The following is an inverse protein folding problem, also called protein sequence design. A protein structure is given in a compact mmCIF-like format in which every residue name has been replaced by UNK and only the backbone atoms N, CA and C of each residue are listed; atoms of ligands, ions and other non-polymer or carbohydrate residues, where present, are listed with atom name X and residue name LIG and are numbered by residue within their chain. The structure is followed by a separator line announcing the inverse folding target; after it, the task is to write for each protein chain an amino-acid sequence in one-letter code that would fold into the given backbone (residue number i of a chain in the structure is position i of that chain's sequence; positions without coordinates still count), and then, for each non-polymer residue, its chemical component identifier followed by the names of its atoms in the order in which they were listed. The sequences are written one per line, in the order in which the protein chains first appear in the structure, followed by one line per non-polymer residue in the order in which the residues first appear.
data_IF_802046022481
#
_entry.id   IF_802046022481
#
_cell.length_a   1.000
_cell.length_b   1.000
_cell.length_c   1.000
_cell.angle_alpha   90.00
_cell.angle_beta   90.00
_cell.angle_gamma   90.00
#
_symmetry.space_group_name_H-M   'P 1'
#
loop_
_entity.id
_entity.type
_entity.pdbx_description
1 polymer ?
#
# COMPACT_ATOMS: atom_id res chain seq x y z
N UNK A 1 39.08 4.73 50.83
CA UNK A 1 37.68 4.14 50.42
C UNK A 1 36.60 4.09 51.13
N UNK A 2 36.40 4.76 52.42
CA UNK A 2 35.36 4.38 53.04
C UNK A 2 34.72 5.93 53.32
N UNK A 3 34.28 6.06 51.83
CA UNK A 3 33.22 7.33 51.93
C UNK A 3 31.95 7.22 51.32
N UNK A 4 31.51 5.54 51.37
CA UNK A 4 29.94 5.58 51.00
C UNK A 4 28.80 6.13 51.45
N UNK A 5 29.28 6.24 52.86
CA UNK A 5 28.09 6.76 53.40
C UNK A 5 28.68 8.37 54.62
N UNK A 6 27.22 9.41 54.54
CA UNK A 6 28.31 10.29 54.94
C UNK A 6 28.87 10.27 56.79
N UNK A 7 29.90 10.59 56.79
CA UNK A 7 30.34 10.73 58.55
C UNK A 7 29.55 11.06 59.42
N UNK A 8 29.73 10.20 60.84
CA UNK A 8 28.67 10.58 61.75
C UNK A 8 29.43 10.60 63.22
N UNK A 9 29.73 11.39 64.22
CA UNK A 9 29.92 10.97 65.62
C UNK A 9 29.27 9.54 65.93
N UNK A 10 29.81 8.81 66.38
CA UNK A 10 29.04 7.85 67.18
C UNK A 10 28.91 7.72 68.55
N UNK A 11 28.04 7.11 69.10
CA UNK A 11 26.93 6.89 70.23
C UNK A 11 27.58 6.03 71.51
N UNK A 12 27.77 6.55 72.44
CA UNK A 12 28.16 6.10 73.74
C UNK A 12 27.78 4.48 73.81
N UNK A 13 27.15 4.08 73.18
CA UNK A 13 27.39 2.50 73.11
C UNK A 13 27.32 1.84 71.32
N UNK A 14 27.76 2.37 70.54
CA UNK A 14 27.94 2.32 68.93
C UNK A 14 28.91 3.28 68.69
N UNK A 15 30.03 2.75 68.23
CA UNK A 15 31.14 3.70 67.04
C UNK A 15 30.12 3.41 65.95
N UNK A 16 30.47 4.85 65.35
CA UNK A 16 29.83 4.58 63.70
C UNK A 16 31.28 4.25 62.73
N UNK A 17 30.28 2.97 61.59
CA UNK A 17 31.34 2.69 61.18
C UNK A 17 31.64 3.47 59.51
N UNK A 18 32.36 3.71 59.24
CA UNK A 18 32.21 3.97 57.87
C UNK A 18 32.30 3.01 56.79
N UNK A 19 31.95 3.11 55.42
CA UNK A 19 31.63 2.07 54.58
C UNK A 19 32.22 2.27 53.44
N UNK A 20 32.76 1.19 53.23
CA UNK A 20 33.66 1.27 51.70
C UNK A 20 32.91 1.47 50.80
N UNK A 21 33.22 2.34 49.32
CA UNK A 21 32.88 2.15 48.55
C UNK A 21 33.27 1.22 47.32
N UNK A 22 31.95 0.90 46.88
CA UNK A 22 32.35 0.04 45.30
C UNK A 22 32.80 0.25 44.38
N UNK A 23 33.99 0.28 43.83
CA UNK A 23 34.68 0.67 42.59
C UNK A 23 34.45 -0.50 41.81
N UNK A 24 34.14 -1.33 41.86
CA UNK A 24 33.96 -2.74 40.87
C UNK A 24 36.15 -3.35 40.34
N UNK A 25 36.46 -2.62 41.64
CA UNK A 25 38.19 -3.16 41.41
C UNK A 25 38.87 -1.99 40.79
N UNK A 26 38.37 -0.64 39.84
CA UNK A 26 38.83 0.22 39.34
C UNK A 26 39.01 1.56 39.50
N UNK A 27 39.39 1.41 41.18
CA UNK A 27 39.62 2.54 41.85
C UNK A 27 40.59 2.26 43.15
N UNK A 28 41.18 3.10 43.81
CA UNK A 28 41.74 2.92 44.77
C UNK A 28 41.51 4.26 46.09
N UNK A 29 40.50 4.86 45.17
CA UNK A 29 39.89 6.09 46.12
C UNK A 29 38.52 6.17 45.78
N UNK A 30 37.74 7.23 46.55
CA UNK A 30 36.58 7.72 46.67
C UNK A 30 36.43 8.98 46.88
N UNK A 31 35.31 10.01 47.04
CA UNK A 31 34.68 10.79 47.57
C UNK A 31 33.02 10.80 48.09
N UNK A 32 33.03 11.46 49.29
CA UNK A 32 31.56 11.05 49.12
C UNK A 32 30.64 12.82 48.73
N UNK A 33 29.66 12.35 48.04
CA UNK A 33 28.75 13.14 47.20
C UNK A 33 27.31 13.16 47.53
N UNK A 34 26.55 14.51 48.09
CA UNK A 34 25.56 14.73 48.92
C UNK A 34 24.45 14.13 47.86
N UNK A 35 24.57 14.45 46.68
CA UNK A 35 23.22 14.55 45.41
C UNK A 35 23.54 13.30 44.94
N UNK A 36 24.53 12.62 45.08
CA UNK A 36 24.43 11.21 44.71
C UNK A 36 23.57 10.17 46.13
N UNK A 37 23.53 10.64 46.97
CA UNK A 37 23.43 9.93 48.36
C UNK A 37 21.55 10.09 48.26
N UNK A 38 21.67 11.42 47.57
CA UNK A 38 19.92 11.81 48.11
C UNK A 38 18.97 11.05 46.45
N UNK A 39 19.96 10.75 45.60
CA UNK A 39 19.35 10.11 44.21
C UNK A 39 19.53 8.51 44.57
N UNK A 40 20.69 8.23 45.03
CA UNK A 40 20.82 6.56 45.69
C UNK A 40 21.21 5.99 44.63
N UNK A 41 22.08 6.76 43.61
CA UNK A 41 23.20 6.07 42.66
C UNK A 41 24.42 5.67 42.80
N UNK A 42 25.22 5.40 44.07
CA UNK A 42 26.02 5.07 44.29
C UNK A 42 25.86 3.59 44.83
N UNK A 43 26.24 2.19 44.17
CA UNK A 43 26.15 1.15 44.39
C UNK A 43 27.32 0.56 46.29
N UNK A 44 26.56 -0.03 46.67
CA UNK A 44 27.37 -0.58 47.96
C UNK A 44 28.29 -1.69 47.66
N UNK A 45 29.13 -2.34 48.47
CA UNK A 45 29.80 -3.80 48.56
C UNK A 45 28.91 -4.98 48.38
N UNK A 46 27.84 -4.68 48.79
CA UNK A 46 26.40 -5.57 48.47
C UNK A 46 25.67 -5.78 47.47
N UNK A 47 26.20 -4.58 46.53
CA UNK A 47 24.95 -4.73 45.26
C UNK A 47 23.94 -3.69 45.59
N UNK A 48 23.77 -3.54 46.52
CA UNK A 48 22.47 -1.93 47.00
C UNK A 48 23.09 -0.36 46.75
N UNK A 49 21.90 -0.13 45.81
CA UNK A 49 22.09 1.72 45.58
C UNK A 49 21.87 2.70 46.93
N UNK A 50 22.35 2.75 47.65
CA UNK A 50 22.14 3.14 48.93
C UNK A 50 22.78 4.58 49.58
N UNK A 51 23.95 4.90 49.02
CA UNK A 51 24.93 5.55 49.23
C UNK A 51 25.18 6.92 48.39
N UNK A 52 26.52 7.87 48.79
CA UNK A 52 26.79 8.43 48.20
C UNK A 52 28.78 8.97 47.62
N UNK A 53 28.61 7.17 47.60
CA UNK A 53 30.82 7.43 47.37
C UNK A 53 30.63 7.27 45.76
N UNK A 54 31.72 8.71 45.42
CA UNK A 54 31.45 8.36 44.01
C UNK A 54 33.13 8.24 43.84
N UNK A 55 33.52 7.37 42.90
CA UNK A 55 34.96 6.84 42.66
C UNK A 55 35.56 8.11 41.87
N UNK A 56 36.98 7.64 42.23
CA UNK A 56 38.16 8.81 41.55
C UNK A 56 39.24 8.19 41.19
N UNK A 57 39.41 8.68 39.94
CA UNK A 57 40.51 8.45 38.98
C UNK A 57 40.10 6.66 38.45
N UNK A 58 38.99 6.18 38.04
CA UNK A 58 38.85 4.97 37.52
C UNK A 58 40.20 4.39 36.64
N UNK A 59 40.19 3.27 36.34
CA UNK A 59 41.06 2.84 35.70
C UNK A 59 40.63 1.86 34.59
N UNK A 60 41.49 1.03 33.87
CA UNK A 60 41.33 0.19 33.05
C UNK A 60 40.18 0.80 32.02
N UNK A 61 40.08 1.96 31.80
CA UNK A 61 39.51 2.32 30.75
C UNK A 61 37.72 2.39 30.81
N UNK A 62 37.45 2.33 32.78
CA UNK A 62 36.14 2.86 33.34
C UNK A 62 35.92 4.43 33.52
N UNK A 63 34.99 3.98 34.00
CA UNK A 63 33.62 5.81 33.94
C UNK A 63 32.66 5.39 34.73
N UNK A 64 31.96 6.43 35.52
CA UNK A 64 30.84 6.50 36.65
C UNK A 64 31.07 6.36 37.72
N UNK A 65 30.04 6.27 38.44
CA UNK A 65 30.27 6.64 40.17
C UNK A 65 30.85 5.65 40.61
N UNK A 66 30.66 4.54 40.29
CA UNK A 66 31.16 3.06 40.72
C UNK A 66 31.83 2.55 39.81
N UNK A 67 33.42 3.37 38.60
CA UNK A 67 33.40 2.48 37.86
C UNK A 67 32.94 1.54 36.79
N UNK A 68 31.63 2.05 36.92
CA UNK A 68 31.39 0.72 36.12
C UNK A 68 30.50 0.81 34.69
N UNK A 69 30.76 1.98 34.24
CA UNK A 69 30.60 2.24 32.67
C UNK A 69 31.63 2.43 32.19
N UNK A 70 31.95 2.23 31.09
CA UNK A 70 33.16 2.16 30.05
C UNK A 70 33.27 3.99 29.35
N UNK A 71 34.86 4.19 29.33
CA UNK A 71 34.97 6.13 28.76
C UNK A 71 34.20 5.68 27.17
N UNK A 72 34.30 7.12 26.69
CA UNK A 72 33.91 7.21 25.43
C UNK A 72 35.13 6.90 24.70
N UNK A 73 34.50 6.18 23.52
CA UNK A 73 35.50 5.77 22.75
C UNK A 73 35.94 4.06 23.56
N UNK A 74 35.18 3.49 24.11
CA UNK A 74 35.63 1.99 24.95
C UNK A 74 33.98 1.47 24.85
N UNK A 75 34.15 0.39 24.76
CA UNK A 75 32.92 -0.27 25.29
C UNK A 75 33.28 -1.74 26.19
N UNK A 76 32.23 -2.13 26.99
CA UNK A 76 32.20 -3.93 27.27
C UNK A 76 31.40 -4.26 26.13
N UNK A 77 32.18 -6.17 26.01
CA UNK A 77 31.54 -6.66 25.26
C UNK A 77 30.86 -7.40 25.80
N UNK A 78 29.63 -8.34 25.78
CA UNK A 78 28.56 -8.74 26.14
C UNK A 78 29.11 -9.96 27.31
N UNK A 79 28.50 -10.03 28.22
CA UNK A 79 29.20 -11.42 28.88
C UNK A 79 29.89 -10.74 29.90
N UNK A 80 30.84 -10.13 29.72
CA UNK A 80 31.66 -9.17 30.89
C UNK A 80 31.61 -8.32 31.55
N UNK A 81 31.69 -8.78 32.93
CA UNK A 81 31.67 -8.45 33.78
C UNK A 81 32.26 -7.05 34.69
N UNK A 82 31.58 -5.98 35.25
CA UNK A 82 32.13 -4.64 35.58
C UNK A 82 33.29 -4.90 36.39
N UNK A 83 33.28 -5.45 36.77
CA UNK A 83 34.57 -6.11 37.92
C UNK A 83 35.72 -6.87 37.42
N UNK A 84 35.88 -7.60 35.49
CA UNK A 84 36.58 -7.94 35.24
C UNK A 84 37.21 -7.21 35.24
N UNK A 85 39.40 -7.61 34.87
CA UNK A 85 40.40 -6.98 34.74
C UNK A 85 40.46 -5.83 33.69
N UNK A 86 39.90 -6.76 32.46
CA UNK A 86 39.69 -5.67 31.55
C UNK A 86 38.61 -5.56 30.84
N UNK A 87 37.95 -4.27 31.55
CA UNK A 87 36.53 -4.52 31.20
C UNK A 87 35.93 -3.78 30.05
N UNK A 88 36.82 -2.90 29.54
CA UNK A 88 36.78 -2.01 28.51
C UNK A 88 37.43 -2.26 27.45
N UNK A 89 37.22 -2.01 25.85
CA UNK A 89 38.39 -2.21 25.22
C UNK A 89 37.35 -1.21 23.98
N UNK A 90 38.77 -0.41 23.30
CA UNK A 90 38.62 0.20 22.22
C UNK A 90 37.71 -0.12 21.53
N UNK A 91 36.72 1.42 20.69
CA UNK A 91 35.82 1.34 19.24
C UNK A 91 36.87 1.03 18.73
N UNK A 92 37.20 0.11 17.38
CA UNK A 92 37.14 0.09 16.29
C UNK A 92 36.63 0.04 15.28
N UNK A 93 36.23 1.68 15.20
CA UNK A 93 35.45 2.36 14.01
C UNK A 93 36.14 3.12 12.60
N UNK A 94 35.37 2.87 11.45
CA UNK A 94 36.05 3.43 10.43
C UNK A 94 35.71 4.40 10.08
N UNK A 95 37.11 5.80 10.48
CA UNK A 95 37.18 7.01 10.48
C UNK A 95 36.30 7.45 9.48
N UNK A 96 36.05 7.14 8.07
CA UNK A 96 35.69 7.83 7.08
C UNK A 96 33.74 7.76 7.11
N UNK A 97 33.76 6.48 7.69
CA UNK A 97 32.13 5.90 7.63
C UNK A 97 31.47 6.30 8.72
N UNK A 98 31.89 6.58 10.04
CA UNK A 98 31.54 6.46 11.72
C UNK A 98 31.93 7.60 12.25
N UNK A 99 31.38 8.56 13.20
CA UNK A 99 31.65 9.58 14.02
C UNK A 99 32.96 9.32 15.34
N UNK A 100 33.11 7.87 15.39
CA UNK A 100 34.30 7.30 16.22
C UNK A 100 33.42 6.79 17.20
N UNK A 101 32.59 7.36 17.44
CA UNK A 101 31.94 6.24 18.55
C UNK A 101 31.31 5.41 18.11
N UNK A 102 31.14 4.24 19.79
CA UNK A 102 30.42 2.91 19.40
C UNK A 102 29.67 2.89 20.72
N UNK A 103 29.03 1.69 20.14
CA UNK A 103 27.52 1.29 21.64
C UNK A 103 28.02 0.86 22.69
N UNK A 104 28.11 1.48 23.62
CA UNK A 104 28.71 1.61 24.84
C UNK A 104 28.58 -0.23 26.05
N UNK A 105 27.69 -0.77 25.66
CA UNK A 105 27.50 -1.71 26.30
C UNK A 105 25.88 -2.55 25.84
N UNK A 106 25.40 -3.50 26.28
CA UNK A 106 24.57 -4.06 26.13
C UNK A 106 23.38 -3.46 26.28
N UNK A 107 22.99 -2.76 27.36
CA UNK A 107 21.88 -2.04 27.36
C UNK A 107 20.69 -1.57 26.13
N UNK A 108 21.49 -0.82 25.15
CA UNK A 108 21.01 -0.61 23.64
C UNK A 108 20.87 -2.28 23.18
N UNK A 109 20.55 -3.00 23.70
CA UNK A 109 19.94 -4.35 22.92
C UNK A 109 18.60 -4.21 22.35
N UNK A 110 17.95 -3.76 23.13
CA UNK A 110 16.29 -3.38 23.10
C UNK A 110 16.16 -2.10 22.02
N UNK A 111 16.79 -1.81 21.54
CA UNK A 111 17.05 -0.60 20.79
C UNK A 111 17.72 -1.46 19.00
N UNK A 112 18.16 -2.39 19.48
CA UNK A 112 18.57 -3.37 17.99
C UNK A 112 20.02 -2.94 17.95
N UNK A 113 20.85 -2.47 19.13
CA UNK A 113 22.45 -2.19 18.93
C UNK A 113 23.09 -3.32 19.00
N UNK A 114 23.77 -3.59 18.83
CA UNK A 114 24.95 -4.19 19.50
C UNK A 114 26.45 -3.59 20.31
N UNK A 115 26.71 -3.76 21.32
CA UNK A 115 28.23 -3.62 22.03
C UNK A 115 29.06 -3.12 21.27
N UNK A 116 29.90 -2.27 21.33
CA UNK A 116 30.74 -2.18 20.53
C UNK A 116 30.63 -1.78 18.26
N UNK A 117 29.12 -1.93 18.27
CA UNK A 117 28.80 -1.50 16.92
C UNK A 117 28.81 -0.05 17.11
N UNK A 118 29.44 0.60 15.93
CA UNK A 118 29.90 1.64 15.59
C UNK A 118 28.37 3.12 14.91
N UNK A 119 28.66 4.34 15.23
CA UNK A 119 27.66 4.67 15.04
C UNK A 119 28.39 5.73 13.64
N UNK A 120 27.10 4.84 12.71
CA UNK A 120 27.87 5.32 11.33
C UNK A 120 27.73 6.90 10.91
N UNK A 121 27.53 7.27 10.10
CA UNK A 121 27.37 8.44 9.16
C UNK A 121 26.14 7.99 7.85
N UNK A 122 25.66 9.34 7.81
CA UNK A 122 24.85 8.67 6.84
C UNK A 122 24.80 8.25 5.47
N UNK A 123 24.67 7.26 4.60
CA UNK A 123 25.11 7.29 3.86
C UNK A 123 26.28 5.80 4.19
N UNK A 124 26.36 5.12 5.45
CA UNK A 124 27.31 4.21 5.94
C UNK A 124 26.55 3.42 6.59
N UNK A 125 27.31 1.98 6.44
CA UNK A 125 26.72 0.94 7.15
C UNK A 125 27.48 -0.37 7.62
N UNK A 126 27.38 -1.22 8.11
CA UNK A 126 27.61 -2.44 8.43
C UNK A 126 28.66 -2.16 10.63
N UNK A 127 29.19 -2.96 11.12
CA UNK A 127 29.30 -3.14 12.38
C UNK A 127 30.73 -2.08 12.23
N UNK A 128 31.49 -1.50 11.69
CA UNK A 128 32.26 -0.35 11.71
C UNK A 128 32.05 0.56 11.07
N UNK A 129 31.02 0.84 10.26
CA UNK A 129 30.73 1.63 9.12
C UNK A 129 31.99 1.94 8.07
N UNK A 130 32.23 0.62 7.79
CA UNK A 130 33.15 -0.03 6.55
C UNK A 130 32.91 -0.14 5.35
N UNK A 131 31.68 -0.11 5.23
CA UNK A 131 30.58 -0.31 3.64
C UNK A 131 29.75 0.72 3.72
N UNK A 132 29.10 1.00 2.54
CA UNK A 132 27.97 2.05 1.98
C UNK A 132 27.08 1.31 2.48
N UNK A 133 25.79 2.19 3.02
CA UNK A 133 24.20 2.01 3.00
C UNK A 133 23.88 1.26 1.59
N UNK A 134 22.82 0.25 1.95
CA UNK A 134 22.00 0.58 1.41
C UNK A 134 21.30 1.95 0.25
N UNK A 135 21.31 1.79 -0.85
CA UNK A 135 21.09 3.05 -1.73
C UNK A 135 22.40 3.85 -1.86
N UNK A 136 23.87 3.07 -1.13
CA UNK A 136 24.71 4.61 -1.52
C UNK A 136 25.54 3.57 -1.90
N UNK A 137 26.94 3.73 -2.87
CA UNK A 137 28.07 3.33 -3.11
C UNK A 137 29.03 3.56 -3.15
N UNK A 138 30.33 3.30 -3.60
CA UNK A 138 31.33 3.82 -3.99
C UNK A 138 32.35 4.38 -2.22
N UNK A 139 32.30 3.09 -1.63
CA UNK A 139 33.27 3.21 -0.01
C UNK A 139 34.55 3.81 -1.15
N UNK A 140 35.33 4.23 -0.38
CA UNK A 140 35.26 5.11 1.40
C UNK A 140 34.17 6.59 0.90
N UNK A 141 34.19 6.68 -0.14
CA UNK A 141 32.89 8.16 -0.58
C UNK A 141 31.71 7.85 -0.74
N UNK A 142 31.00 7.21 0.02
CA UNK A 142 29.82 6.81 0.01
C UNK A 142 28.98 7.86 -0.58
N UNK A 143 28.71 7.89 -1.91
CA UNK A 143 27.57 8.59 -2.98
C UNK A 143 26.12 7.80 -2.67
N UNK A 144 25.37 8.84 -3.12
CA UNK A 144 23.66 8.05 -3.55
C UNK A 144 23.61 7.16 -4.62
N UNK A 145 22.89 6.10 -4.96
CA UNK A 145 22.84 5.54 -6.37
C UNK A 145 21.64 6.28 -6.91
N UNK A 146 22.26 6.76 -8.00
CA UNK A 146 21.94 7.22 -9.32
C UNK A 146 20.95 6.64 -10.28
N UNK A 147 20.86 5.39 -9.74
CA UNK A 147 19.80 4.10 -10.65
C UNK A 147 18.48 5.30 -10.24
N UNK A 148 17.16 5.01 -10.53
CA UNK A 148 15.99 4.94 -10.07
C UNK A 148 15.00 3.70 -9.62
N UNK A 149 14.95 4.12 -8.07
CA UNK A 149 14.77 2.66 -7.29
C UNK A 149 13.61 1.51 -8.11
N UNK A 150 12.49 2.82 -8.96
CA UNK A 150 11.25 2.13 -9.54
C UNK A 150 11.91 1.18 -10.57
N UNK A 151 12.84 1.45 -11.45
CA UNK A 151 13.12 0.87 -12.43
C UNK A 151 13.94 0.11 -12.72
N UNK A 152 15.16 -0.27 -11.54
CA UNK A 152 15.83 -1.29 -11.48
C UNK A 152 15.24 -2.67 -10.39
N UNK A 153 16.17 -3.28 -10.70
CA UNK A 153 15.84 -4.85 -10.28
C UNK A 153 15.94 -5.16 -8.26
N UNK A 154 15.39 -5.99 -7.73
CA UNK A 154 14.96 -5.80 -5.90
C UNK A 154 16.18 -6.07 -5.50
N UNK A 155 17.18 -6.98 -6.37
CA UNK A 155 18.42 -7.27 -5.63
C UNK A 155 19.58 -6.09 -6.64
N UNK A 156 19.60 -5.91 -6.66
CA UNK A 156 20.28 -5.46 -7.07
C UNK A 156 21.21 -3.77 -6.44
N UNK A 157 22.58 -3.95 -5.78
CA UNK A 157 23.60 -3.12 -5.56
C UNK A 157 24.27 -2.66 -6.31
N UNK A 158 23.89 -1.27 -6.60
CA UNK A 158 24.44 -0.21 -7.64
C UNK A 158 25.48 0.10 -7.46
N UNK A 159 26.64 -0.82 -7.03
CA UNK A 159 28.19 -0.74 -7.22
C UNK A 159 28.73 -0.43 -8.66
N UNK A 160 27.76 -1.60 -9.53
CA UNK A 160 28.19 -1.26 -11.19
C UNK A 160 26.74 -0.62 -11.67
N UNK A 161 26.72 -0.39 -13.08
CA UNK A 161 25.55 -0.18 -13.74
C UNK A 161 24.36 -0.76 -13.53
N UNK A 162 23.35 0.23 -13.88
CA UNK A 162 22.44 -0.10 -13.02
C UNK A 162 21.44 -1.17 -13.86
N UNK A 163 21.16 -2.29 -13.45
CA UNK A 163 20.53 -3.17 -14.13
C UNK A 163 19.12 -2.82 -14.08
N UNK A 164 18.43 -2.86 -14.96
CA UNK A 164 16.85 -1.66 -15.37
C UNK A 164 16.02 -3.12 -15.32
N UNK A 165 14.54 -3.20 -15.22
CA UNK A 165 13.54 -4.09 -14.95
C UNK A 165 13.18 -4.27 -16.78
N UNK A 166 12.93 -5.39 -16.99
CA UNK A 166 12.35 -5.55 -18.30
C UNK A 166 12.17 -4.81 -19.17
N UNK A 167 10.98 -4.08 -18.83
CA UNK A 167 10.14 -2.76 -19.84
C UNK A 167 10.76 -1.38 -19.90
N UNK A 168 11.93 -1.33 -18.82
CA UNK A 168 12.60 0.16 -18.49
C UNK A 168 13.97 0.19 -18.89
N UNK A 169 14.16 0.95 -19.65
CA UNK A 169 15.57 2.06 -20.17
C UNK A 169 16.26 3.52 -19.38
N UNK A 170 17.09 3.13 -19.69
CA UNK A 170 18.08 4.71 -19.76
C UNK A 170 19.22 4.19 -18.18
N UNK A 171 20.33 4.80 -18.60
CA UNK A 171 21.45 4.28 -17.76
C UNK A 171 21.31 4.31 -16.33
N UNK A 172 20.05 5.60 -15.74
CA UNK A 172 19.79 5.51 -14.64
C UNK A 172 18.43 4.23 -14.37
N UNK A 173 17.82 3.60 -15.21
CA UNK A 173 16.61 3.12 -14.93
C UNK A 173 15.18 3.75 -14.68
N UNK A 174 15.54 5.21 -15.37
CA UNK A 174 15.14 6.41 -15.13
C UNK A 174 13.60 6.31 -16.01
N UNK A 175 13.12 5.63 -17.39
CA UNK A 175 12.64 5.83 -17.79
C UNK A 175 11.54 4.60 -18.52
N UNK A 176 10.63 4.63 -19.25
CA UNK A 176 10.32 3.48 -20.03
C UNK A 176 10.64 2.96 -21.17
N UNK A 177 10.52 2.01 -21.70
CA UNK A 177 11.24 1.74 -23.16
C UNK A 177 9.91 2.39 -24.21
N UNK A 178 9.99 2.12 -25.60
CA UNK A 178 9.31 2.37 -26.31
C UNK A 178 7.92 1.69 -26.55
N UNK A 179 6.88 2.11 -26.31
CA UNK A 179 5.65 1.51 -26.07
C UNK A 179 4.96 1.02 -24.55
N UNK A 180 5.97 1.65 -23.32
CA UNK A 180 5.06 1.21 -22.50
C UNK A 180 5.02 2.51 -21.90
N UNK A 181 4.50 2.63 -20.44
CA UNK A 181 4.61 4.19 -19.58
C UNK A 181 4.28 3.47 -18.20
N UNK A 182 4.29 5.11 -17.77
CA UNK A 182 3.78 4.02 -15.90
C UNK A 182 4.87 3.27 -15.29
N UNK A 183 6.09 3.95 -14.89
CA UNK A 183 6.91 3.32 -14.11
C UNK A 183 6.82 3.17 -12.89
N UNK A 184 6.68 1.92 -12.04
CA UNK A 184 6.30 1.94 -10.81
C UNK A 184 7.18 1.30 -10.00
N UNK A 185 7.32 0.90 -9.16
CA UNK A 185 8.21 0.51 -8.06
C UNK A 185 7.43 -1.52 -7.78
N UNK A 186 6.22 -0.84 -7.78
CA UNK A 186 5.51 -2.25 -7.51
C UNK A 186 5.11 -3.37 -9.07
N UNK A 187 5.89 -2.87 -9.69
CA UNK A 187 5.34 -3.40 -11.24
C UNK A 187 7.19 -4.24 -11.13
N UNK A 188 6.71 -5.64 -11.70
CA UNK A 188 8.10 -6.58 -11.52
C UNK A 188 8.55 -5.63 -13.07
N UNK A 189 8.03 -5.51 -14.21
CA UNK A 189 8.97 -5.21 -15.45
C UNK A 189 8.91 -3.89 -15.41
N UNK A 190 8.38 -2.99 -14.25
CA UNK A 190 8.64 -1.56 -14.18
C UNK A 190 7.72 -0.54 -14.82
N UNK A 191 7.30 -0.93 -16.05
CA UNK A 191 6.98 -0.10 -17.33
C UNK A 191 4.95 -1.20 -17.56
N UNK A 192 4.08 -0.58 -17.47
CA UNK A 192 2.87 -0.69 -18.04
C UNK A 192 3.13 -0.99 -19.92
N UNK A 193 2.86 -1.87 -20.71
CA UNK A 193 2.61 -1.56 -21.90
C UNK A 193 1.40 -0.78 -22.47
N UNK A 194 1.48 0.12 -22.95
CA UNK A 194 0.48 0.69 -23.84
C UNK A 194 -0.53 0.01 -24.70
N UNK A 195 -1.59 0.66 -23.95
CA UNK A 195 -2.93 0.42 -25.02
C UNK A 195 -3.78 1.12 -25.74
N UNK A 196 -3.75 2.12 -26.82
CA UNK A 196 -4.17 3.03 -27.10
C UNK A 196 -5.43 2.27 -28.17
N UNK A 197 -5.90 1.47 -27.84
CA UNK A 197 -7.18 0.66 -28.48
C UNK A 197 -6.37 0.18 -30.04
N UNK A 198 -5.23 -0.40 -30.03
CA UNK A 198 -4.75 -0.60 -30.88
C UNK A 198 -4.20 0.31 -31.84
N UNK A 199 -4.69 1.53 -31.91
CA UNK A 199 -4.52 2.92 -33.00
C UNK A 199 -3.22 3.30 -32.95
N UNK A 200 -2.20 3.20 -31.89
CA UNK A 200 -1.13 3.40 -31.97
C UNK A 200 -0.16 2.80 -30.72
N UNK A 201 1.02 2.73 -30.80
CA UNK A 201 1.59 2.40 -29.34
C UNK A 201 2.65 3.40 -28.75
N UNK A 202 2.62 4.98 -29.42
CA UNK A 202 3.20 5.69 -28.64
C UNK A 202 2.17 6.21 -27.34
N UNK A 203 2.58 6.21 -26.49
CA UNK A 203 1.65 6.75 -25.10
C UNK A 203 2.53 7.28 -24.00
N UNK A 204 1.62 8.51 -22.77
CA UNK A 204 2.61 8.84 -21.83
C UNK A 204 1.51 8.31 -20.65
N UNK A 205 2.14 8.43 -19.48
CA UNK A 205 1.46 8.86 -18.17
C UNK A 205 0.41 9.90 -18.30
N UNK A 206 -0.84 10.00 -18.11
CA UNK A 206 -1.78 11.12 -18.42
C UNK A 206 -1.67 11.35 -17.17
N UNK A 207 -1.82 13.22 -17.06
CA UNK A 207 -1.28 13.70 -15.69
C UNK A 207 -3.22 13.89 -15.06
N UNK A 208 -3.52 13.48 -14.23
CA UNK A 208 -4.97 13.11 -14.06
C UNK A 208 -5.15 13.88 -12.33
N UNK A 209 -6.27 14.71 -12.29
CA UNK A 209 -6.54 15.12 -10.51
C UNK A 209 -8.16 14.54 -10.46
N UNK A 210 -8.12 13.80 -9.53
CA UNK A 210 -9.18 12.61 -8.78
C UNK A 210 -10.71 13.63 -8.91
N UNK A 211 -11.97 13.76 -9.24
CA UNK A 211 -13.02 13.73 -8.93
C UNK A 211 -13.67 12.80 -8.26
N UNK A 212 -14.41 12.91 -7.24
CA UNK A 212 -15.34 11.67 -6.48
C UNK A 212 -17.10 11.87 -7.11
N UNK A 213 -17.17 10.76 -7.88
CA UNK A 213 -18.55 10.74 -7.96
C UNK A 213 -19.19 9.78 -6.63
N UNK A 214 -20.25 10.61 -5.78
CA UNK A 214 -20.82 9.88 -5.17
C UNK A 214 -22.14 10.39 -4.22
N UNK A 215 -23.44 9.76 -4.97
CA UNK A 215 -24.86 10.02 -5.09
C UNK A 215 -25.60 8.72 -4.87
N UNK A 216 -26.41 8.97 -3.94
CA UNK A 216 -27.46 8.02 -4.33
C UNK A 216 -28.91 8.06 -4.75
N UNK A 217 -28.89 9.24 -5.55
CA UNK A 217 -29.88 9.30 -6.69
C UNK A 217 -29.72 8.33 -7.83
N UNK A 218 -31.01 8.33 -7.86
CA UNK A 218 -31.38 7.32 -9.18
C UNK A 218 -30.41 5.62 -8.98
N UNK A 219 -30.21 4.86 -8.35
CA UNK A 219 -30.00 4.22 -7.59
C UNK A 219 -30.96 3.23 -8.00
N UNK A 220 -31.02 1.67 -8.75
CA UNK A 220 -32.18 0.84 -8.34
C UNK A 220 -31.34 -0.52 -7.82
N UNK A 221 -32.45 -1.35 -8.04
CA UNK A 221 -32.24 -2.74 -7.59
C UNK A 221 -32.99 -3.79 -8.86
N UNK A 222 -31.85 -4.90 -9.49
CA UNK A 222 -32.19 -5.26 -10.67
C UNK A 222 -31.33 -7.02 -10.47
N UNK A 223 -32.06 -7.79 -10.90
CA UNK A 223 -31.06 -9.11 -11.21
C UNK A 223 -29.87 -9.00 -12.28
N UNK A 224 -29.17 -9.99 -12.15
CA UNK A 224 -27.87 -9.85 -12.68
C UNK A 224 -27.60 -9.65 -14.51
N UNK A 225 -29.29 -9.64 -15.12
CA UNK A 225 -28.98 -8.98 -16.66
C UNK A 225 -29.35 -7.62 -16.31
N UNK A 226 -29.90 -6.90 -15.39
CA UNK A 226 -30.32 -5.75 -15.14
C UNK A 226 -31.67 -5.42 -16.22
N UNK A 227 -32.31 -6.67 -16.00
CA UNK A 227 -33.78 -6.86 -16.85
C UNK A 227 -35.30 -6.67 -15.80
N UNK A 228 -34.92 -6.55 -14.54
CA UNK A 228 -35.97 -7.00 -13.98
C UNK A 228 -35.62 -5.42 -12.80
N UNK A 229 -35.58 -4.35 -12.88
CA UNK A 229 -35.61 -3.00 -12.06
C UNK A 229 -36.72 -2.83 -10.91
N UNK A 230 -36.42 -2.78 -9.94
CA UNK A 230 -37.19 -2.11 -8.77
C UNK A 230 -36.70 -1.38 -8.43
N UNK A 231 -37.41 -0.13 -7.76
CA UNK A 231 -36.90 1.34 -7.47
C UNK A 231 -36.91 1.01 -5.48
N UNK A 232 -35.71 1.17 -5.29
CA UNK A 232 -35.71 1.41 -4.00
C UNK A 232 -36.16 2.37 -3.27
N UNK A 233 -36.49 2.07 -1.70
CA UNK A 233 -37.19 3.40 -0.81
C UNK A 233 -36.01 4.04 -0.27
N UNK A 234 -35.76 5.43 0.16
CA UNK A 234 -34.69 6.51 0.59
C UNK A 234 -35.52 6.34 2.20
N UNK A 235 -34.74 5.81 3.34
CA UNK A 235 -35.21 5.72 4.28
C UNK A 235 -34.77 7.45 4.64
N UNK A 236 -35.71 7.99 5.47
CA UNK A 236 -35.81 9.65 5.83
C UNK A 236 -34.54 9.69 6.80
N UNK A 237 -34.55 8.41 8.03
CA UNK A 237 -34.27 8.89 9.22
C UNK A 237 -31.92 9.11 9.04
N UNK A 238 -32.03 8.06 8.30
CA UNK A 238 -30.10 8.22 7.49
C UNK A 238 -30.02 8.55 6.34
N UNK A 239 -30.97 8.49 5.25
CA UNK A 239 -30.71 8.74 4.38
C UNK A 239 -30.10 7.56 3.32
N UNK A 240 -30.35 5.73 3.74
CA UNK A 240 -29.57 4.84 2.90
C UNK A 240 -30.83 4.94 2.50
N UNK A 241 -30.14 4.08 0.97
CA UNK A 241 -31.49 3.43 0.01
C UNK A 241 -31.42 2.01 0.90
N UNK A 242 -32.71 1.26 0.61
CA UNK A 242 -33.07 0.56 1.63
C UNK A 242 -33.86 -0.16 0.48
N UNK A 243 -33.94 -1.90 0.54
CA UNK A 243 -34.89 -2.51 -0.45
C UNK A 243 -35.04 -3.64 0.71
N UNK A 244 -36.60 -4.15 0.45
CA UNK A 244 -36.75 -5.41 1.25
C UNK A 244 -36.73 -6.57 0.53
N UNK A 245 -36.50 -7.57 1.01
CA UNK A 245 -36.60 -8.85 -0.14
C UNK A 245 -37.63 -9.39 -0.16
N UNK A 246 -38.99 -9.33 0.37
CA UNK A 246 -40.09 -9.26 -0.56
C UNK A 246 -40.24 -8.52 -1.69
N UNK A 247 -39.52 -7.19 -1.85
CA UNK A 247 -39.66 -6.48 -3.00
C UNK A 247 -38.96 -7.21 -3.98
N UNK A 248 -38.51 -7.80 -3.57
CA UNK A 248 -37.00 -8.82 -5.04
C UNK A 248 -37.95 -10.12 -5.09
N UNK A 249 -38.27 -10.06 -6.98
CA UNK A 249 -38.89 -11.31 -6.99
C UNK A 249 -37.38 -13.24 -7.81
N UNK A 250 -36.32 -12.63 -6.79
CA UNK A 250 -35.20 -12.61 -7.40
C UNK A 250 -34.02 -13.11 -6.53
N UNK A 251 -33.21 -14.62 -6.81
CA UNK A 251 -32.50 -15.04 -5.49
C UNK A 251 -31.18 -14.15 -5.45
N UNK A 252 -30.54 -13.51 -6.38
CA UNK A 252 -29.42 -12.20 -6.48
C UNK A 252 -29.44 -11.26 -6.72
N UNK A 253 -29.71 -10.34 -5.98
CA UNK A 253 -30.28 -8.89 -6.30
C UNK A 253 -28.95 -8.16 -6.10
N UNK A 254 -29.03 -6.83 -7.08
CA UNK A 254 -27.68 -6.33 -7.14
C UNK A 254 -28.47 -4.85 -7.33
N UNK A 255 -27.33 -3.98 -7.17
CA UNK A 255 -27.83 -2.17 -6.82
C UNK A 255 -27.02 -2.09 -8.03
N UNK A 256 -28.14 -1.28 -8.69
CA UNK A 256 -27.68 -0.85 -10.36
C UNK A 256 -27.53 0.68 -10.29
N UNK A 257 -26.22 0.83 -10.91
CA UNK A 257 -25.86 2.27 -10.31
C UNK A 257 -26.62 3.19 -11.36
N UNK A 258 -26.34 4.66 -11.57
CA UNK A 258 -27.09 5.33 -12.38
C UNK A 258 -25.60 5.75 -13.53
N UNK A 259 -26.75 6.39 -14.20
CA UNK A 259 -25.86 7.27 -15.74
C UNK A 259 -24.11 7.68 -15.48
N UNK A 260 -24.47 8.53 -14.35
CA UNK A 260 -23.25 9.32 -13.87
C UNK A 260 -22.07 8.18 -13.35
N UNK A 261 -22.45 6.82 -13.55
CA UNK A 261 -21.62 5.55 -13.16
C UNK A 261 -21.00 5.10 -13.82
N UNK A 262 -21.56 5.20 -15.30
CA UNK A 262 -21.61 4.77 -16.67
C UNK A 262 -21.05 5.39 -17.70
N UNK A 263 -20.53 4.93 -18.79
CA UNK A 263 -19.96 5.76 -20.18
C UNK A 263 -18.51 5.24 -20.09
N UNK A 264 -18.01 6.78 -20.59
CA UNK A 264 -16.44 6.12 -20.22
C UNK A 264 -15.73 6.56 -19.25
N UNK A 265 -15.04 5.66 -18.19
CA UNK A 265 -14.39 5.54 -17.22
C UNK A 265 -12.96 4.89 -17.13
N UNK A 266 -12.42 5.14 -18.37
CA UNK A 266 -11.19 4.83 -18.79
C UNK A 266 -9.91 5.57 -17.47
N UNK A 267 -10.55 6.80 -17.43
CA UNK A 267 -9.54 7.73 -16.56
C UNK A 267 -10.08 7.14 -15.16
N UNK A 268 -10.90 6.40 -14.86
CA UNK A 268 -10.78 5.19 -13.46
C UNK A 268 -10.02 3.87 -13.41
N UNK A 269 -9.26 3.82 -14.18
CA UNK A 269 -8.74 2.45 -14.27
C UNK A 269 -7.39 2.56 -13.51
N UNK A 270 -6.75 1.79 -12.29
CA UNK A 270 -5.76 2.40 -11.17
C UNK A 270 -6.28 2.68 -10.12
N UNK A 271 -7.99 3.10 -10.08
CA UNK A 271 -8.18 3.91 -8.86
C UNK A 271 -8.79 2.76 -8.44
N UNK A 272 -9.70 3.24 -7.03
CA UNK A 272 -10.78 2.14 -6.58
C UNK A 272 -12.38 2.60 -6.12
N UNK A 273 -12.99 1.79 -6.77
CA UNK A 273 -14.76 2.11 -6.32
C UNK A 273 -14.32 1.75 -4.90
N UNK A 274 -15.37 2.32 -3.69
CA UNK A 274 -15.53 2.38 -2.75
C UNK A 274 -17.19 2.57 -2.34
N UNK A 275 -17.65 1.40 -1.66
CA UNK A 275 -18.64 1.38 -1.66
C UNK A 275 -19.09 0.72 -0.25
N UNK A 276 -20.04 1.27 0.83
CA UNK A 276 -20.63 0.74 2.04
C UNK A 276 -21.79 0.00 2.11
N UNK A 277 -22.27 -0.53 2.83
CA UNK A 277 -23.51 -1.81 2.38
C UNK A 277 -23.62 -2.42 4.21
N UNK A 278 -25.42 -2.21 4.26
CA UNK A 278 -25.58 -2.97 5.37
C UNK A 278 -26.42 -3.88 5.41
N UNK A 279 -27.00 -4.76 6.04
CA UNK A 279 -28.23 -5.76 5.90
C UNK A 279 -28.92 -6.30 7.39
N UNK A 280 -30.15 -6.30 7.02
CA UNK A 280 -30.95 -7.17 8.42
C UNK A 280 -31.43 -8.86 8.12
N UNK A 281 -30.64 -9.28 9.40
CA UNK A 281 -31.25 -10.42 9.30
C UNK A 281 -32.34 -11.05 10.60
N UNK A 282 -33.00 -11.45 10.06
CA UNK A 282 -33.95 -11.79 11.27
C UNK A 282 -33.08 -12.94 12.84
N UNK A 283 -33.45 -12.33 13.58
CA UNK A 283 -33.13 -13.33 14.80
C UNK A 283 -34.08 -14.30 15.32
N UNK A 284 -33.80 -15.92 14.68
CA UNK A 284 -34.34 -16.97 15.16
C UNK A 284 -33.24 -17.97 15.25
N UNK A 285 -33.53 -18.95 15.95
CA UNK A 285 -32.75 -20.41 15.59
C UNK A 285 -32.44 -20.57 14.10
N UNK A 286 -32.39 -19.72 12.71
CA UNK A 286 -32.02 -20.48 11.59
C UNK A 286 -31.20 -19.97 11.32
N UNK A 287 -30.45 -21.37 10.75
CA UNK A 287 -29.38 -22.03 9.69
C UNK A 287 -28.97 -21.44 8.76
N UNK A 288 -29.21 -19.89 8.43
CA UNK A 288 -28.21 -19.07 7.82
C UNK A 288 -27.21 -18.77 7.74
N UNK A 289 -26.39 -18.62 6.33
CA UNK A 289 -25.37 -18.82 6.36
C UNK A 289 -25.03 -16.89 5.10
N UNK A 290 -23.88 -16.61 5.31
CA UNK A 290 -23.06 -15.78 4.25
C UNK A 290 -23.18 -16.34 2.93
N UNK A 291 -24.00 -15.60 1.93
CA UNK A 291 -23.75 -15.77 0.56
C UNK A 291 -22.48 -15.53 -0.11
N UNK A 292 -22.14 -16.06 -0.80
CA UNK A 292 -20.52 -16.31 -1.52
C UNK A 292 -20.77 -15.46 -3.30
N UNK A 293 -21.18 -14.76 -3.22
CA UNK A 293 -21.17 -14.05 -5.24
C UNK A 293 -20.71 -12.79 -5.24
N UNK A 294 -20.18 -12.71 -6.36
CA UNK A 294 -19.45 -11.28 -6.67
C UNK A 294 -19.99 -9.97 -6.12
N UNK A 295 -19.03 -9.59 -5.69
CA UNK A 295 -19.23 -7.84 -4.28
C UNK A 295 -19.63 -7.31 -5.89
N UNK A 296 -19.28 -6.86 -7.05
CA UNK A 296 -19.44 -6.06 -8.04
C UNK A 296 -19.50 -6.83 -9.13
N UNK A 297 -20.36 -6.20 -10.22
CA UNK A 297 -20.26 -6.61 -11.82
C UNK A 297 -20.18 -5.37 -12.31
N UNK A 298 -19.49 -5.69 -13.83
CA UNK A 298 -19.04 -4.57 -14.69
C UNK A 298 -19.83 -5.24 -15.95
N UNK A 299 -20.31 -4.50 -16.68
CA UNK A 299 -21.18 -4.82 -17.82
C UNK A 299 -20.73 -3.73 -18.87
N UNK A 300 -20.15 -4.54 -20.19
CA UNK A 300 -19.34 -3.27 -21.22
C UNK A 300 -20.21 -2.99 -22.47
N UNK A 301 -20.68 -2.41 -23.00
CA UNK A 301 -21.50 -2.22 -23.63
C UNK A 301 -21.91 -3.57 -25.13
N UNK A 302 -20.37 -3.87 -25.76
CA UNK A 302 -20.03 -4.82 -26.16
C UNK A 302 -20.53 -6.59 -25.15
N UNK A 303 -21.24 -6.28 -24.21
CA UNK A 303 -22.09 -7.54 -23.61
C UNK A 303 -21.06 -7.94 -22.74
N UNK A 304 -19.44 -8.01 -22.74
CA UNK A 304 -18.42 -8.89 -21.62
C UNK A 304 -18.80 -7.93 -20.39
N UNK A 305 -18.93 -9.11 -19.82
CA UNK A 305 -19.45 -9.17 -18.20
C UNK A 305 -18.36 -9.41 -17.52
N UNK A 306 -17.88 -9.06 -16.44
CA UNK A 306 -16.63 -9.09 -15.71
C UNK A 306 -17.27 -8.61 -13.83
N UNK A 307 -16.49 -9.93 -12.96
CA UNK A 307 -16.59 -9.34 -11.34
C UNK A 307 -15.88 -9.78 -10.99
N UNK A 308 -15.49 -9.17 -9.57
CA UNK A 308 -14.55 -8.96 -8.46
C UNK A 308 -15.21 -9.19 -7.42
N UNK A 309 -14.43 -9.85 -6.28
CA UNK A 309 -15.03 -10.18 -5.08
C UNK A 309 -15.57 -11.47 -4.84
N UNK A 310 -15.68 -12.16 -3.58
CA UNK A 310 -16.49 -13.46 -3.34
C UNK A 310 -16.60 -13.68 -1.96
N UNK A 311 -15.70 -12.18 -1.01
CA UNK A 311 -15.61 -12.48 0.06
C UNK A 311 -16.95 -12.96 0.98
N UNK A 312 -16.82 -13.26 2.33
CA UNK A 312 -17.87 -13.96 3.12
C UNK A 312 -17.90 -12.89 4.33
N UNK A 313 -18.78 -12.28 4.57
CA UNK A 313 -18.82 -11.06 5.39
C UNK A 313 -19.76 -11.52 6.68
N UNK A 314 -19.18 -11.93 7.91
CA UNK A 314 -20.26 -12.10 9.31
C UNK A 314 -20.88 -11.23 10.00
N UNK A 315 -20.24 -9.81 9.66
CA UNK A 315 -21.00 -8.87 10.28
C UNK A 315 -22.49 -8.18 10.12
N UNK A 316 -23.40 -7.61 10.16
CA UNK A 316 -24.36 -6.36 9.90
C UNK A 316 -24.13 -5.53 8.41
N UNK A 317 -23.00 -4.90 8.31
CA UNK A 317 -22.35 -3.91 7.63
C UNK A 317 -20.62 -4.20 7.27
N UNK A 318 -20.76 -3.99 6.03
CA UNK A 318 -19.60 -3.90 5.21
C UNK A 318 -19.22 -2.68 4.43
N UNK A 319 -17.44 -2.56 4.95
CA UNK A 319 -17.23 -1.10 3.93
C UNK A 319 -16.48 -1.50 2.96
N UNK A 320 -16.36 -1.99 1.29
CA UNK A 320 -15.99 -2.69 0.26
C UNK A 320 -14.91 -2.03 -0.65
N UNK A 321 -13.53 -1.93 -0.57
CA UNK A 321 -13.04 -1.33 -1.66
C UNK A 321 -12.66 -1.83 -3.21
N UNK A 322 -12.91 -1.99 -4.19
CA UNK A 322 -12.30 -2.40 -5.13
C UNK A 322 -11.37 -1.95 -6.36
N UNK A 323 -10.76 -2.62 -6.22
CA UNK A 323 -9.61 -1.58 -7.21
C UNK A 323 -9.65 -2.19 -8.43
N UNK A 324 -9.73 -1.34 -9.50
CA UNK A 324 -10.17 -1.39 -10.98
C UNK A 324 -8.61 -1.37 -11.62
N UNK A 325 -8.65 -2.39 -10.94
CA UNK A 325 -7.20 -2.98 -12.06
C UNK A 325 -7.26 -4.33 -12.46
N UNK A 326 -7.25 -5.24 -13.55
CA UNK A 326 -7.24 -6.42 -13.82
C UNK A 326 -7.02 -7.60 -12.84
N UNK A 327 -6.16 -7.53 -12.09
CA UNK A 327 -5.43 -8.38 -10.72
C UNK A 327 -7.16 -8.88 -9.84
N UNK A 328 -7.55 -9.97 -9.35
CA UNK A 328 -8.63 -10.48 -9.35
C UNK A 328 -10.13 -10.64 -9.82
N UNK A 329 -10.34 -10.03 -10.83
CA UNK A 329 -11.12 -9.94 -11.65
C UNK A 329 -11.02 -10.98 -12.59
N UNK A 330 -12.75 -11.41 -12.97
CA UNK A 330 -12.77 -12.62 -13.53
C UNK A 330 -14.10 -12.68 -14.84
N UNK A 331 -13.89 -13.19 -16.04
CA UNK A 331 -15.05 -13.13 -16.68
C UNK A 331 -16.28 -14.26 -16.38
N UNK A 332 -17.16 -13.44 -16.06
CA UNK A 332 -19.06 -14.17 -16.30
C UNK A 332 -19.15 -14.99 -17.16
N UNK A 333 -19.29 -16.16 -17.16
CA UNK A 333 -19.71 -16.65 -17.99
C UNK A 333 -21.22 -16.65 -18.61
N UNK A 334 -21.53 -16.61 -19.99
CA UNK A 334 -22.89 -15.68 -20.46
C UNK A 334 -24.21 -16.25 -20.59
N UNK A 335 -23.70 -17.96 -19.99
CA UNK A 335 -25.33 -18.98 -18.92
C UNK A 335 -25.89 -18.96 -18.39
N UNK A 336 -24.84 -17.87 -17.15
CA UNK A 336 -25.07 -18.21 -15.66
C UNK A 336 -26.41 -16.77 -15.80
N UNK A 337 -27.25 -17.38 -15.89
CA UNK A 337 -28.59 -16.15 -15.74
C UNK A 337 -28.84 -15.98 -13.77
N UNK A 338 -28.72 -17.20 -12.89
CA UNK A 338 -28.67 -16.36 -11.43
C UNK A 338 -27.53 -17.42 -11.04
N UNK A 339 -27.02 -17.25 -10.06
CA UNK A 339 -26.08 -17.79 -9.00
C UNK A 339 -26.51 -18.58 -7.91
N UNK A 340 -27.40 -18.50 -8.14
CA UNK A 340 -28.05 -18.99 -6.41
C UNK A 340 -28.93 -20.04 -6.90
N UNK A 341 -29.87 -20.63 -7.69
CA UNK A 341 -31.01 -21.19 -7.95
C UNK A 341 -30.34 -22.70 -8.52
N UNK A 342 -28.83 -22.87 -8.22
CA UNK A 342 -28.18 -24.12 -7.84
C UNK A 342 -26.90 -24.15 -6.64
N UNK A 343 -27.78 -24.64 -5.17
CA UNK A 343 -27.20 -24.93 -4.44
C UNK A 343 -26.12 -25.76 -4.83
N UNK A 344 -25.73 -26.26 -6.12
CA UNK A 344 -24.83 -26.98 -6.03
C UNK A 344 -23.33 -26.95 -7.14
N UNK A 345 -23.73 -25.43 -8.00
CA UNK A 345 -22.61 -24.68 -8.81
C UNK A 345 -21.59 -24.93 -7.70
N UNK A 346 -20.57 -25.42 -8.27
CA UNK A 346 -19.20 -25.17 -7.39
C UNK A 346 -18.48 -24.09 -8.01
N UNK A 347 -17.85 -23.38 -7.22
CA UNK A 347 -17.35 -21.95 -7.25
C UNK A 347 -16.68 -21.93 -9.08
N UNK A 348 -16.09 -23.01 -9.75
CA UNK A 348 -15.62 -23.76 -11.09
C UNK A 348 -16.96 -23.18 -12.05
N UNK A 349 -17.74 -22.67 -11.84
CA UNK A 349 -19.25 -23.12 -12.62
C UNK A 349 -19.34 -21.32 -12.97
N UNK A 350 -19.44 -20.86 -12.20
CA UNK A 350 -19.72 -19.23 -12.97
C UNK A 350 -18.46 -18.07 -13.36
N UNK A 351 -17.08 -18.86 -12.78
CA UNK A 351 -16.40 -18.34 -12.87
C UNK A 351 -14.91 -18.49 -14.08
N UNK A 352 -15.27 -17.61 -15.37
CA UNK A 352 -14.53 -17.71 -16.35
C UNK A 352 -13.05 -17.63 -15.94
N UNK A 353 -12.75 -17.29 -17.30
CA UNK A 353 -10.98 -16.78 -17.21
C UNK A 353 -10.98 -15.44 -16.36
N UNK A 354 -9.07 -15.23 -16.33
CA UNK A 354 -9.03 -14.21 -15.29
C UNK A 354 -9.11 -12.78 -16.64
N UNK A 355 -9.28 -11.35 -16.26
CA UNK A 355 -9.80 -10.63 -16.95
C UNK A 355 -8.39 -10.08 -17.34
N UNK A 356 -8.00 -9.57 -18.45
CA UNK A 356 -6.62 -9.13 -18.87
C UNK A 356 -6.85 -7.23 -18.70
N UNK A 357 -5.67 -6.79 -18.89
CA UNK A 357 -5.67 -5.01 -18.75
C UNK A 357 -6.46 -4.60 -20.31
N UNK A 358 -6.28 -5.11 -20.69
CA UNK A 358 -6.89 -4.97 -22.64
C UNK A 358 -8.86 -5.21 -22.05
N UNK A 359 -9.01 -6.28 -21.69
CA UNK A 359 -10.44 -6.33 -21.68
C UNK A 359 -10.83 -5.46 -20.28
N UNK A 360 -10.17 -5.29 -19.53
CA UNK A 360 -11.06 -4.25 -18.12
C UNK A 360 -10.78 -2.96 -18.91
N UNK A 361 -9.58 -1.99 -19.70
CA UNK A 361 -9.98 -1.29 -20.34
C UNK A 361 -11.04 -1.05 -21.35
N UNK A 362 -11.14 -2.06 -22.12
CA UNK A 362 -12.77 -2.05 -22.76
C UNK A 362 -13.93 -1.68 -22.25
N UNK A 363 -14.01 -2.55 -21.10
CA UNK A 363 -15.31 -2.35 -20.19
C UNK A 363 -15.32 -1.25 -19.75
N UNK A 364 -14.49 -0.36 -19.13
CA UNK A 364 -14.46 0.82 -19.01
C UNK A 364 -14.45 1.88 -19.76
N UNK A 365 -14.24 1.66 -21.27
CA UNK A 365 -13.91 2.72 -22.13
C UNK A 365 -15.62 2.77 -22.55
N UNK A 366 -16.52 1.88 -22.66
CA UNK A 366 -18.20 1.37 -22.80
C UNK A 366 -18.53 0.96 -21.87
N UNK A 367 -18.80 1.28 -20.61
CA UNK A 367 -19.39 0.89 -19.15
C UNK A 367 -20.68 1.03 -19.38
N UNK A 368 -21.32 0.02 -19.41
CA UNK A 368 -23.17 -0.24 -19.52
C UNK A 368 -23.94 -0.41 -18.42
N UNK A 369 -23.52 -1.42 -17.53
CA UNK A 369 -24.10 -1.51 -16.26
C UNK A 369 -22.75 -1.60 -15.15
N UNK A 370 -22.87 -0.86 -13.79
CA UNK A 370 -21.89 -1.21 -12.57
C UNK A 370 -23.32 -1.78 -11.58
N UNK A 371 -23.01 -2.98 -11.26
CA UNK A 371 -23.90 -3.81 -10.45
C UNK A 371 -23.20 -4.17 -8.76
N UNK A 372 -23.68 -3.11 -7.83
CA UNK A 372 -23.36 -3.90 -6.60
C UNK A 372 -24.04 -4.66 -6.01
N UNK A 373 -23.74 -6.07 -5.27
CA UNK A 373 -24.05 -6.89 -4.84
C UNK A 373 -25.50 -6.23 -3.48
N UNK A 374 -26.35 -7.10 -3.20
CA UNK A 374 -27.28 -6.24 -2.24
C UNK A 374 -27.91 -7.33 -1.42
N UNK A 375 -27.42 -8.45 -1.66
CA UNK A 375 -27.78 -10.14 -0.68
C UNK A 375 -26.70 -10.22 -0.13
N UNK A 376 -26.27 -10.16 1.26
CA UNK A 376 -25.03 -10.80 2.06
C UNK A 376 -24.83 -12.05 2.73
N UNK A 377 -26.61 -12.54 3.22
CA UNK A 377 -26.66 -13.33 4.06
C UNK A 377 -28.17 -13.98 3.29
N UNK A 378 -28.54 -15.30 3.47
CA UNK A 378 -29.19 -16.17 3.07
C UNK A 378 -30.80 -15.90 3.89
N UNK A 379 -30.41 -15.90 5.17
CA UNK A 379 -31.60 -15.65 6.06
C UNK A 379 -31.98 -12.98 5.66
N UNK A 380 -31.14 -12.69 4.82
CA UNK A 380 -31.26 -11.49 4.66
C UNK A 380 -33.16 -11.06 4.03
N UNK A 381 -33.58 -10.11 5.27
CA UNK A 381 -35.05 -9.55 4.93
C UNK A 381 -35.01 -7.81 4.75
N UNK A 382 -33.86 -7.26 4.60
CA UNK A 382 -33.69 -5.84 3.79
C UNK A 382 -31.71 -5.66 3.75
N UNK A 383 -31.60 -5.25 2.93
CA UNK A 383 -30.76 -5.00 2.63
C UNK A 383 -30.32 -2.95 1.97
N UNK A 384 -29.38 -2.54 2.58
CA UNK A 384 -29.07 -1.29 2.48
C UNK A 384 -28.12 -0.56 1.72
N UNK A 385 -27.87 0.42 0.86
CA UNK A 385 -26.69 0.79 0.39
C UNK A 385 -26.36 2.18 0.81
N UNK A 386 -25.28 2.46 1.75
CA UNK A 386 -25.44 3.57 2.69
C UNK A 386 -24.16 4.80 1.79
N UNK A 387 -23.66 4.21 0.81
CA UNK A 387 -22.59 5.12 0.20
C UNK A 387 -21.86 4.23 -1.02
N UNK A 388 -21.87 5.26 -2.21
CA UNK A 388 -21.14 4.58 -3.39
C UNK A 388 -19.97 5.41 -4.17
N UNK A 389 -18.83 5.14 -4.05
CA UNK A 389 -17.91 6.57 -4.20
C UNK A 389 -16.42 6.06 -5.34
N UNK A 390 -17.00 6.17 -6.50
CA UNK A 390 -16.12 6.10 -7.88
C UNK A 390 -14.93 7.01 -7.94
N UNK A 391 -14.10 7.28 -7.89
CA UNK A 391 -12.57 8.15 -8.10
C UNK A 391 -12.66 8.07 -9.72
N UNK A 392 -12.63 9.24 -10.51
CA UNK A 392 -13.05 9.49 -11.67
C UNK A 392 -11.61 10.74 -12.14
N UNK A 393 -10.57 10.24 -12.97
CA UNK A 393 -9.61 11.04 -13.31
C UNK A 393 -9.89 12.12 -13.82
N UNK A 394 -9.83 13.79 -14.21
CA UNK A 394 -9.44 14.55 -14.85
C UNK A 394 -8.35 15.35 -15.52
N UNK A 395 -8.10 15.33 -16.78
CA UNK A 395 -6.76 15.68 -17.18
C UNK A 395 -6.40 17.39 -16.43
N UNK A 396 -5.48 17.68 -15.43
CA UNK A 396 -4.80 18.80 -14.88
C UNK A 396 -3.28 18.76 -15.60
N UNK A 397 -3.12 20.23 -15.66
CA UNK A 397 -1.64 20.44 -15.50
C UNK A 397 -0.97 20.03 -14.31
N UNK A 398 -1.65 20.07 -13.00
CA UNK A 398 -1.44 20.14 -11.92
C UNK A 398 -1.47 18.67 -11.61
N UNK A 399 -1.66 18.05 -11.88
CA UNK A 399 -2.84 16.54 -11.71
C UNK A 399 -1.23 15.59 -11.40
N UNK A 400 -1.08 14.39 -10.97
CA UNK A 400 -0.74 13.58 -10.68
C UNK A 400 0.11 13.00 -11.58
N UNK A 401 1.40 12.60 -11.57
CA UNK A 401 2.41 11.80 -12.55
C UNK A 401 2.80 10.40 -12.74
N UNK A 402 1.99 9.72 -11.47
CA UNK A 402 1.85 8.06 -11.09
C UNK A 402 0.58 7.69 -11.37
N UNK A 403 -0.25 8.10 -12.07
CA UNK A 403 -1.72 7.64 -13.10
C UNK A 403 -1.09 6.50 -14.13
N UNK A 404 -2.28 5.05 -13.62
CA UNK A 404 -1.56 3.75 -14.41
C UNK A 404 -2.45 4.18 -15.44
N UNK A 405 -2.98 5.51 -16.18
CA UNK A 405 -4.03 5.93 -17.25
C UNK A 405 -2.69 6.26 -18.29
N UNK A 406 -3.22 6.15 -19.54
CA UNK A 406 -2.03 6.01 -20.40
C UNK A 406 -2.89 7.19 -21.19
N UNK A 407 -1.82 8.34 -21.87
CA UNK A 407 -2.20 9.33 -22.74
C UNK A 407 -1.60 9.32 -24.05
N UNK A 408 -2.61 8.79 -24.98
CA UNK A 408 -1.85 7.96 -26.16
C UNK A 408 -1.80 9.61 -27.31
N UNK A 409 -0.68 8.92 -27.84
CA UNK A 409 -0.80 10.27 -29.20
C UNK A 409 -1.83 9.50 -30.51
N UNK A 410 -2.76 10.04 -30.16
CA UNK A 410 -4.26 9.07 -31.18
C UNK A 410 -3.86 10.52 -32.83
N UNK A 411 -4.01 8.74 -33.48
CA UNK A 411 -3.83 9.27 -34.83
C UNK A 411 -5.46 9.83 -35.66
N UNK A 412 -5.22 10.68 -36.57
CA UNK A 412 -6.86 11.16 -37.32
C UNK A 412 -7.67 10.48 -37.17
N UNK A 413 -8.59 10.43 -36.58
CA UNK A 413 -9.91 10.15 -36.57
C UNK A 413 -10.59 9.49 -35.20
N UNK A 414 -9.26 9.33 -34.41
CA UNK A 414 -9.39 8.95 -33.29
C UNK A 414 -9.41 10.16 -32.04
N UNK A 415 -9.77 9.97 -30.65
CA UNK A 415 -9.80 11.22 -30.10
C UNK A 415 -10.11 9.64 -28.20
N UNK A 416 -9.50 10.71 -27.07
CA UNK A 416 -9.64 9.96 -26.00
C UNK A 416 -8.61 10.04 -25.57
N UNK A 417 -7.94 9.28 -24.43
CA UNK A 417 -6.52 9.19 -23.85
C UNK A 417 -6.00 8.44 -24.24
N UNK A 418 -6.72 6.93 -24.30
CA UNK A 418 -6.33 5.19 -24.71
C UNK A 418 -6.71 5.67 -26.36
N UNK A 419 -6.89 6.28 -27.26
CA UNK A 419 -7.78 6.29 -28.13
C UNK A 419 -9.50 5.62 -28.33
N UNK A 420 -9.95 5.37 -27.18
CA UNK A 420 -11.10 4.89 -26.90
C UNK A 420 -12.20 5.10 -27.65
N UNK A 421 -12.02 6.21 -28.34
CA UNK A 421 -13.29 6.93 -29.43
C UNK A 421 -13.05 7.34 -30.85
N UNK A 422 -14.36 7.72 -31.77
CA UNK A 422 -13.82 8.45 -32.78
C UNK A 422 -13.79 9.86 -32.68
N UNK A 423 -13.44 10.51 -33.61
CA UNK A 423 -13.48 12.15 -33.24
C UNK A 423 -14.37 12.01 -34.32
N UNK A 424 -15.00 13.80 -34.19
CA UNK A 424 -16.15 14.21 -34.69
C UNK A 424 -15.95 14.19 -36.38
N UNK A 425 -16.78 13.54 -36.78
CA UNK A 425 -17.06 13.37 -38.48
C UNK A 425 -16.05 11.98 -38.84
N UNK A 426 -15.89 10.93 -37.78
CA UNK A 426 -15.91 9.53 -37.97
C UNK A 426 -16.68 8.87 -36.67
N UNK A 427 -17.00 7.40 -37.66
CA UNK A 427 -17.67 6.70 -37.54
C UNK A 427 -17.19 4.82 -36.75
N UNK A 428 -17.51 4.45 -35.61
CA UNK A 428 -16.50 3.26 -34.82
C UNK A 428 -17.57 2.36 -35.71
N UNK A 429 -16.50 1.46 -36.12
CA UNK A 429 -16.51 -0.01 -36.89
C UNK A 429 -16.50 -0.66 -36.26
N UNK A 430 -17.02 -1.85 -35.41
CA UNK A 430 -16.49 -2.83 -34.69
C UNK A 430 -16.08 -3.75 -35.80
N UNK A 431 -14.91 -4.58 -35.59
CA UNK A 431 -14.05 -5.32 -36.23
C UNK A 431 -14.50 -6.72 -35.04
N UNK A 432 -15.25 -7.98 -35.38
CA UNK A 432 -15.20 -9.11 -34.64
C UNK A 432 -14.02 -9.72 -34.45
N UNK A 433 -13.37 -9.98 -33.59
CA UNK A 433 -12.11 -10.71 -33.26
C UNK A 433 -12.80 -12.03 -32.46
N UNK A 434 -11.53 -12.86 -32.50
CA UNK A 434 -12.13 -14.25 -31.76
C UNK A 434 -11.61 -13.73 -30.15
N UNK A 435 -12.99 -14.21 -29.31
CA UNK A 435 -12.54 -14.44 -27.91
C UNK A 435 -12.63 -13.28 -27.48
N UNK A 436 -13.56 -12.31 -27.57
CA UNK A 436 -13.32 -11.08 -26.69
C UNK A 436 -12.44 -9.81 -27.34
N UNK A 437 -11.79 -10.35 -27.99
CA UNK A 437 -10.47 -8.99 -29.22
C UNK A 437 -11.28 -8.38 -29.86
N UNK A 438 -12.78 -7.62 -30.02
CA UNK A 438 -13.35 -7.00 -31.25
C UNK A 438 -12.65 -5.46 -30.84
N UNK A 439 -11.99 -4.89 -32.09
CA UNK A 439 -11.66 -3.60 -31.80
C UNK A 439 -12.61 -2.99 -32.45
N UNK A 440 -12.06 -1.52 -32.64
CA UNK A 440 -12.70 -0.40 -33.28
C UNK A 440 -12.25 0.01 -34.58
N UNK A 441 -12.20 0.38 -35.32
CA UNK A 441 -11.64 1.48 -36.42
C UNK A 441 -12.64 2.41 -36.45
N UNK A 442 -12.00 3.72 -36.65
CA UNK A 442 -12.50 4.66 -36.69
C UNK A 442 -12.57 5.29 -38.26
N UNK A 443 -13.74 4.97 -39.34
CA UNK A 443 -14.10 5.37 -40.67
C UNK A 443 -14.25 6.73 -40.86
N UNK A 444 -14.03 7.60 -41.77
CA UNK A 444 -14.19 8.84 -42.23
C UNK A 444 -15.37 8.75 -42.61
N UNK A 445 -16.63 9.85 -42.15
CA UNK A 445 -17.76 10.06 -43.09
C UNK A 445 -17.66 10.70 -44.44
N UNK A 446 -18.30 10.40 -45.18
CA UNK A 446 -18.40 11.33 -46.42
C UNK A 446 -19.26 12.74 -46.05
N UNK A 447 -19.56 13.50 -45.05
CA UNK A 447 -20.22 13.93 -44.89
C UNK A 447 -20.33 15.45 -45.35
N UNK A 448 -18.79 16.30 -45.80
CA UNK A 448 -18.60 17.07 -46.44
C UNK A 448 -18.18 17.94 -44.98
N UNK A 449 -17.86 17.22 -43.98
CA UNK A 449 -17.81 18.00 -42.33
C UNK A 449 -19.01 18.53 -42.01
N UNK A 450 -20.18 18.35 -42.29
CA UNK A 450 -21.18 18.85 -41.99
C UNK A 450 -22.08 17.64 -40.80
N UNK A 451 -21.74 16.94 -40.43
CA UNK A 451 -22.54 15.92 -39.73
C UNK A 451 -21.18 15.01 -38.45
N UNK A 452 -21.89 15.06 -37.29
CA UNK A 452 -20.76 14.50 -36.42
C UNK A 452 -20.42 12.89 -36.29
N UNK A 453 -21.45 11.94 -36.84
CA UNK A 453 -21.56 10.41 -37.31
C UNK A 453 -22.17 10.46 -38.94
N UNK A 454 -22.37 9.15 -39.23
CA UNK A 454 -22.50 8.61 -40.56
C UNK A 454 -23.07 7.50 -40.44
N UNK A 455 -23.78 6.94 -41.30
CA UNK A 455 -24.40 5.80 -41.31
C UNK A 455 -23.83 4.87 -42.65
N UNK A 456 -22.59 4.04 -42.51
CA UNK A 456 -22.05 3.66 -43.59
C UNK A 456 -22.44 2.82 -44.77
N UNK A 457 -23.61 2.43 -44.35
CA UNK A 457 -24.33 1.07 -45.05
C UNK A 457 -25.76 1.97 -45.66
N UNK A 458 -26.55 3.21 -44.55
CA UNK A 458 -27.36 3.69 -45.56
C UNK A 458 -26.75 4.90 -46.31
N UNK A 459 -25.67 5.40 -45.77
CA UNK A 459 -24.78 6.98 -46.48
C UNK A 459 -25.90 7.93 -45.70
N UNK A 460 -26.41 8.24 -44.54
CA UNK A 460 -26.87 9.14 -44.12
C UNK A 460 -26.13 9.69 -43.22
N UNK A 461 -25.79 10.68 -42.89
CA UNK A 461 -25.44 11.90 -42.15
C UNK A 461 -26.26 12.41 -40.69
N UNK A 462 -25.57 12.39 -39.57
CA UNK A 462 -26.04 12.42 -38.64
C UNK A 462 -25.66 13.59 -37.48
#
# INVERSE_FOLDING_TARGET
MYNQIPWRPGTAGKGFHCEMCNCNGHATSCRYDQEVANRRMSMDIRGKYRGGGVCVNCTDHTAGINCENCEIGYYRPNGVASDASEPCLPCDCNMHGSTGYCTPDDSYTRMGKVAGACECKPGYSGYKCDQCAAGYRQFPDCMPCPCDSRGILPSHDCEGDCLCKANVAGDFCDRCKSGYFALTKDNLDGCLPCYCFDATDRCTTARLSYSMISTLENWLVTDMNASRPVVPTLDADNGWLTVAAFEVEYDSPFWLAPQIYTGNRVSSYGSNLTYSVTWVVMRGDTSGKPTTEPSIILVGNNGMRIAHGEEQYSGQEAEIVVPLREHGWYHVRSEVQDISTKPRLRRTEFRGDPVTRTQMMRVLADLKHLMIRARYHSEQIEGSLQSAILAVGELSPDGETDSLVEMCECPEGYTGMSCERCAWGYVNVPINGSDHQDHHICVKCDCNGHAGSCDLVMGECG
#
